data_IF_675441535778
#
_entry.id   IF_675441535778
#
_cell.length_a   1.000
_cell.length_b   1.000
_cell.length_c   1.000
_cell.angle_alpha   90.00
_cell.angle_beta   90.00
_cell.angle_gamma   90.00
#
_symmetry.space_group_name_H-M   'P 1'
#
loop_
_entity.id
_entity.type
_entity.pdbx_description
1 polymer ?
#
# COMPACT_ATOMS: atom_id res chain seq x y z
N UNK A 1 26.84 29.96 69.48
CA UNK A 1 27.89 29.30 68.98
C UNK A 1 27.14 28.05 68.63
N UNK A 2 26.99 28.38 67.21
CA UNK A 2 25.82 27.85 65.65
C UNK A 2 25.96 25.82 65.76
N UNK A 3 25.21 25.04 65.87
CA UNK A 3 24.91 23.74 65.03
C UNK A 3 23.88 23.06 64.55
N UNK A 4 24.07 23.05 63.22
CA UNK A 4 22.98 23.13 62.45
C UNK A 4 21.88 22.00 62.06
N UNK A 5 20.79 22.19 61.81
CA UNK A 5 19.62 20.80 61.93
C UNK A 5 20.11 20.97 60.01
N UNK A 6 20.63 19.67 60.02
CA UNK A 6 20.66 19.13 58.31
C UNK A 6 19.43 18.31 57.95
N UNK A 7 18.19 19.22 57.48
CA UNK A 7 17.10 18.70 57.29
C UNK A 7 17.53 17.83 55.86
N UNK A 8 17.50 16.84 55.58
CA UNK A 8 17.65 16.25 53.60
C UNK A 8 16.44 16.34 52.79
N UNK A 9 16.55 17.23 52.31
CA UNK A 9 15.42 17.31 51.06
C UNK A 9 15.62 16.42 50.06
N UNK A 10 15.33 15.43 50.22
CA UNK A 10 14.48 14.17 48.63
C UNK A 10 13.95 15.32 47.85
N UNK A 11 14.61 15.97 46.52
CA UNK A 11 14.27 16.82 45.48
C UNK A 11 13.72 15.70 44.47
N UNK A 12 12.11 15.23 44.41
CA UNK A 12 11.49 14.80 43.30
C UNK A 12 11.50 15.50 42.11
N UNK A 13 12.06 15.28 40.70
CA UNK A 13 12.50 14.93 39.54
C UNK A 13 11.12 14.70 39.04
N UNK A 14 10.73 16.12 38.51
CA UNK A 14 9.43 16.16 37.43
C UNK A 14 10.09 16.10 36.21
N UNK A 15 10.25 14.77 35.55
CA UNK A 15 10.52 14.53 34.22
C UNK A 15 9.38 15.41 33.78
N UNK A 16 9.81 16.52 33.02
CA UNK A 16 9.01 17.05 31.59
C UNK A 16 9.05 16.22 30.44
N UNK A 17 7.55 15.72 30.21
CA UNK A 17 7.39 14.79 28.71
C UNK A 17 7.57 15.99 27.82
N UNK A 18 8.46 15.95 26.95
CA UNK A 18 7.90 16.91 25.58
C UNK A 18 7.28 15.51 25.19
N UNK A 19 5.76 16.10 24.35
CA UNK A 19 5.32 15.47 23.50
C UNK A 19 5.92 15.47 21.94
N UNK A 20 6.30 14.35 21.52
CA UNK A 20 6.90 14.46 20.14
C UNK A 20 5.77 14.02 19.20
N UNK A 21 5.28 15.14 18.22
CA UNK A 21 4.58 14.95 17.37
C UNK A 21 4.61 13.53 16.56
N UNK A 22 4.13 12.79 16.32
CA UNK A 22 3.89 11.68 15.64
C UNK A 22 3.36 12.12 13.75
N UNK A 23 4.36 11.74 13.24
CA UNK A 23 3.95 12.11 11.58
C UNK A 23 3.88 10.70 11.10
N UNK A 24 2.19 10.71 10.85
CA UNK A 24 2.15 9.10 10.01
C UNK A 24 3.03 9.33 8.31
N UNK A 25 3.59 8.60 8.11
CA UNK A 25 4.12 8.15 6.67
C UNK A 25 3.39 7.35 6.06
N UNK A 26 2.69 8.11 5.06
CA UNK A 26 1.92 7.94 4.12
C UNK A 26 3.30 7.57 2.59
N UNK A 27 2.76 6.50 2.09
CA UNK A 27 3.43 6.25 1.03
C UNK A 27 3.12 7.32 0.09
N UNK A 28 3.92 8.54 -0.42
CA UNK A 28 3.74 9.46 -0.91
C UNK A 28 3.01 9.46 -2.68
N UNK A 29 3.25 8.03 -2.81
CA UNK A 29 2.49 7.58 -4.22
C UNK A 29 0.78 7.14 -4.18
N UNK A 30 0.63 7.40 -2.79
CA UNK A 30 -0.62 6.78 -2.70
C UNK A 30 -1.57 8.38 -2.60
N UNK A 31 -0.91 8.71 -2.85
CA UNK A 31 -1.56 10.44 -2.52
C UNK A 31 -1.32 11.40 -3.78
N UNK A 32 -0.60 10.47 -4.86
CA UNK A 32 -1.03 11.01 -6.42
C UNK A 32 -2.02 10.55 -7.09
N UNK A 33 -3.05 11.56 -7.45
CA UNK A 33 -4.69 11.26 -7.70
C UNK A 33 -4.28 10.44 -9.53
N UNK A 34 -3.31 10.99 -9.99
CA UNK A 34 -3.18 10.42 -11.28
C UNK A 34 -3.06 8.52 -11.25
N UNK A 35 -2.18 7.70 -10.27
CA UNK A 35 -1.99 6.87 -9.98
C UNK A 35 -3.27 6.28 -9.25
N UNK A 36 -4.15 6.75 -8.60
CA UNK A 36 -5.60 6.29 -8.17
C UNK A 36 -6.53 6.20 -9.37
N UNK A 37 -6.58 7.48 -10.11
CA UNK A 37 -7.77 7.00 -11.44
C UNK A 37 -7.14 6.22 -12.13
N UNK A 38 -5.88 5.89 -12.48
CA UNK A 38 -5.37 5.42 -14.24
C UNK A 38 -5.55 6.11 -15.37
N UNK A 39 -5.52 7.60 -14.80
CA UNK A 39 -5.28 8.66 -16.26
C UNK A 39 -4.96 9.90 -15.78
N UNK A 40 -4.73 10.28 -16.96
CA UNK A 40 -3.73 11.44 -17.08
C UNK A 40 -4.71 12.24 -17.94
N UNK A 41 -4.95 13.91 -17.94
CA UNK A 41 -5.96 14.79 -18.54
C UNK A 41 -4.79 15.84 -19.52
N UNK A 42 -5.01 16.05 -20.65
CA UNK A 42 -4.88 17.35 -21.01
C UNK A 42 -6.23 18.28 -21.02
N UNK A 43 -5.92 19.43 -21.36
CA UNK A 43 -7.59 20.92 -21.72
C UNK A 43 -8.13 19.97 -22.51
N UNK A 44 -7.71 18.90 -23.56
CA UNK A 44 -8.68 18.73 -24.58
C UNK A 44 -9.11 17.12 -24.60
N UNK A 45 -8.05 16.28 -23.98
CA UNK A 45 -8.05 14.99 -24.01
C UNK A 45 -7.88 14.22 -22.54
N UNK A 46 -8.68 13.40 -22.10
CA UNK A 46 -8.30 11.91 -21.03
C UNK A 46 -7.36 10.69 -21.73
N UNK A 47 -6.34 10.09 -21.02
CA UNK A 47 -5.46 8.91 -21.30
C UNK A 47 -5.42 8.39 -20.11
N UNK A 48 -5.18 7.15 -20.92
CA UNK A 48 -5.67 5.89 -19.58
C UNK A 48 -3.69 5.79 -19.74
N UNK A 49 -3.33 5.91 -18.52
CA UNK A 49 -1.27 4.71 -17.63
C UNK A 49 -1.73 3.36 -17.88
N UNK A 50 -0.84 3.26 -19.04
CA UNK A 50 -0.24 1.82 -19.37
C UNK A 50 0.71 1.12 -17.69
N UNK A 51 0.32 0.02 -17.09
CA UNK A 51 1.13 -0.40 -16.50
C UNK A 51 2.40 -0.88 -16.46
N UNK A 52 3.23 -0.13 -16.99
CA UNK A 52 4.61 -0.03 -17.41
C UNK A 52 5.24 1.00 -16.82
N UNK A 53 5.15 1.42 -15.77
CA UNK A 53 5.56 2.61 -15.44
C UNK A 53 7.23 2.86 -14.66
N UNK A 54 8.19 3.97 -14.92
CA UNK A 54 8.94 4.03 -14.29
C UNK A 54 8.69 5.01 -13.05
N UNK A 55 9.33 4.48 -12.07
CA UNK A 55 8.94 5.41 -10.29
C UNK A 55 10.46 5.80 -9.99
N UNK A 56 10.85 7.01 -9.73
CA UNK A 56 12.42 7.66 -9.59
C UNK A 56 11.63 8.66 -8.07
N UNK A 57 12.09 8.49 -6.89
CA UNK A 57 11.99 9.44 -6.14
C UNK A 57 13.35 10.51 -5.72
N UNK A 58 13.04 11.58 -5.32
CA UNK A 58 14.28 12.47 -4.81
C UNK A 58 14.00 13.08 -3.22
N UNK A 59 15.15 13.56 -2.63
CA UNK A 59 14.59 14.27 -1.41
C UNK A 59 14.07 13.59 -0.29
N UNK A 60 14.36 12.59 -0.11
CA UNK A 60 13.21 11.37 0.71
C UNK A 60 12.16 11.14 0.42
N UNK A 61 11.48 10.91 -0.67
CA UNK A 61 9.87 10.89 -1.49
C UNK A 61 9.39 12.66 -1.37
N UNK A 62 9.81 13.67 -1.36
CA UNK A 62 9.29 14.83 -1.44
C UNK A 62 9.18 15.00 -2.75
N UNK A 63 10.09 14.41 -3.98
CA UNK A 63 9.69 14.61 -4.94
C UNK A 63 9.91 13.20 -5.40
N UNK A 64 8.81 13.35 -6.43
CA UNK A 64 8.24 11.97 -7.01
C UNK A 64 8.64 12.34 -8.62
N UNK A 65 9.21 11.48 -9.58
CA UNK A 65 8.87 11.51 -11.19
C UNK A 65 8.77 10.15 -11.46
N UNK A 66 7.71 10.18 -12.03
CA UNK A 66 7.04 9.14 -12.91
C UNK A 66 7.22 9.10 -14.30
N UNK A 67 7.48 8.13 -15.26
CA UNK A 67 7.34 8.11 -16.55
C UNK A 67 7.17 6.96 -16.89
N UNK A 68 6.41 6.97 -18.33
CA UNK A 68 5.64 5.54 -18.82
C UNK A 68 5.15 5.69 -20.26
N UNK A 69 4.07 5.28 -20.53
CA UNK A 69 3.32 5.11 -22.12
C UNK A 69 1.96 5.10 -21.17
N UNK A 70 0.91 5.55 -22.30
CA UNK A 70 -0.66 5.71 -22.20
C UNK A 70 -0.72 4.24 -22.45
N UNK A 71 -2.05 3.52 -22.92
CA UNK A 71 -2.62 2.46 -23.41
C UNK A 71 -2.27 2.47 -24.63
N UNK A 72 -2.51 3.55 -25.74
CA UNK A 72 -2.64 4.02 -26.73
C UNK A 72 -0.85 4.24 -27.15
N UNK A 73 0.15 3.98 -26.41
CA UNK A 73 0.86 4.59 -26.34
C UNK A 73 1.88 5.62 -26.31
N UNK A 74 1.35 6.54 -26.13
CA UNK A 74 1.98 7.88 -25.90
C UNK A 74 2.94 7.97 -24.68
N UNK A 75 4.37 8.51 -24.73
CA UNK A 75 4.88 8.34 -23.70
C UNK A 75 4.51 9.73 -22.87
N UNK A 76 4.95 9.31 -21.51
CA UNK A 76 4.84 10.83 -21.07
C UNK A 76 5.66 10.81 -19.34
N UNK A 77 5.62 12.11 -19.22
CA UNK A 77 6.49 12.05 -17.54
C UNK A 77 6.01 13.15 -16.92
N UNK A 78 5.97 12.57 -15.56
CA UNK A 78 5.59 13.90 -14.37
C UNK A 78 6.10 13.82 -13.25
N UNK A 79 6.07 14.84 -12.79
CA UNK A 79 6.79 15.46 -11.72
C UNK A 79 5.91 15.88 -10.41
N UNK A 80 6.01 14.90 -9.28
CA UNK A 80 5.18 14.90 -7.85
C UNK A 80 5.81 15.70 -6.97
N UNK A 81 5.76 17.10 -6.50
CA UNK A 81 6.34 18.28 -5.70
C UNK A 81 5.75 17.85 -3.92
N UNK A 82 5.69 17.21 -3.09
CA UNK A 82 5.43 16.85 -1.63
C UNK A 82 6.13 17.84 -0.93
N UNK A 83 4.77 18.80 -0.47
CA UNK A 83 5.37 20.31 0.48
C UNK A 83 4.17 20.13 1.71
N UNK A 84 4.43 20.10 2.61
CA UNK A 84 3.29 20.64 3.54
C UNK A 84 2.00 20.16 3.49
N UNK A 85 2.30 18.61 3.22
CA UNK A 85 1.09 17.81 2.98
C UNK A 85 0.05 18.51 1.65
N UNK A 86 0.66 18.94 0.78
CA UNK A 86 -0.12 19.96 -0.48
C UNK A 86 1.08 18.69 -1.25
N UNK A 87 0.29 18.23 -2.64
CA UNK A 87 1.05 17.30 -4.00
C UNK A 87 0.83 18.38 -4.94
N UNK A 88 1.84 18.74 -5.59
CA UNK A 88 2.20 19.88 -6.43
C UNK A 88 2.79 19.14 -7.92
N UNK A 89 1.36 18.09 -8.60
CA UNK A 89 1.92 17.74 -9.91
C UNK A 89 2.08 18.56 -11.10
N UNK A 90 3.32 18.27 -11.89
CA UNK A 90 3.26 18.51 -12.99
C UNK A 90 3.77 17.74 -14.10
N UNK A 91 2.97 17.66 -15.60
CA UNK A 91 3.48 16.95 -16.50
C UNK A 91 3.29 17.15 -17.90
N UNK A 92 4.35 16.38 -18.76
CA UNK A 92 3.92 16.58 -20.19
C UNK A 92 3.48 15.03 -20.60
N UNK A 93 2.89 15.50 -21.93
CA UNK A 93 2.66 14.02 -22.77
C UNK A 93 3.22 13.89 -24.09
N UNK A 94 3.45 13.37 -24.70
CA UNK A 94 4.07 13.43 -26.28
C UNK A 94 2.95 12.98 -27.25
N UNK A 95 2.20 13.91 -28.03
CA UNK A 95 1.06 12.99 -28.98
C UNK A 95 1.15 13.93 -29.98
N UNK A 96 0.76 13.33 -31.29
CA UNK A 96 0.72 13.39 -32.31
C UNK A 96 1.85 14.16 -32.93
N UNK A 97 3.01 14.63 -32.25
CA UNK A 97 4.65 15.13 -32.87
C UNK A 97 4.72 16.00 -31.74
N UNK A 98 4.03 16.44 -31.02
CA UNK A 98 3.95 17.79 -29.86
C UNK A 98 3.80 17.34 -28.33
N UNK A 99 4.79 17.83 -27.71
CA UNK A 99 4.36 18.12 -26.33
C UNK A 99 3.13 18.64 -25.58
N UNK A 100 2.28 18.09 -25.02
CA UNK A 100 1.34 18.88 -24.58
C UNK A 100 1.52 18.77 -22.52
N UNK A 101 1.07 19.94 -22.08
CA UNK A 101 1.21 19.85 -20.74
C UNK A 101 -0.24 19.20 -20.33
N UNK A 102 -0.03 18.80 -19.01
CA UNK A 102 -1.05 17.63 -18.56
C UNK A 102 -1.61 18.46 -17.49
N UNK A 103 -3.16 18.13 -17.16
CA UNK A 103 -4.07 18.83 -16.73
C UNK A 103 -4.54 17.73 -15.01
N UNK A 104 -4.21 18.83 -13.95
CA UNK A 104 -4.41 17.29 -12.74
C UNK A 104 -5.51 18.53 -12.04
N UNK A 105 -6.70 18.59 -12.39
CA UNK A 105 -7.89 19.34 -11.02
C UNK A 105 -7.57 17.98 -10.10
N UNK A 106 -7.84 18.49 -9.28
CA UNK A 106 -8.37 17.68 -7.85
C UNK A 106 -10.04 17.39 -7.81
N UNK A 107 -10.28 16.31 -8.15
CA UNK A 107 -11.52 15.78 -7.77
C UNK A 107 -11.36 15.06 -6.36
N UNK A 108 -11.99 15.49 -5.35
CA UNK A 108 -12.32 15.08 -4.24
C UNK A 108 -13.35 14.06 -4.18
N UNK A 109 -12.96 12.44 -4.38
CA UNK A 109 -13.40 11.50 -4.67
C UNK A 109 -14.26 11.01 -2.72
N UNK A 110 -15.50 11.61 -2.57
CA UNK A 110 -16.14 11.56 -1.22
C UNK A 110 -17.12 10.44 -1.75
N UNK A 111 -17.69 9.43 -2.00
CA UNK A 111 -18.81 8.66 -1.68
C UNK A 111 -18.64 6.90 -1.90
N UNK A 112 -19.35 6.40 -0.99
CA UNK A 112 -19.74 4.87 -0.85
C UNK A 112 -18.85 4.09 -0.43
N UNK A 113 -18.74 4.43 0.94
CA UNK A 113 -18.96 2.97 2.18
C UNK A 113 -20.17 3.28 3.12
N UNK A 114 -21.37 2.15 2.68
CA UNK A 114 -22.43 1.90 3.18
C UNK A 114 -22.17 1.66 4.79
N UNK A 115 -22.94 2.80 5.54
CA UNK A 115 -22.78 2.36 6.75
C UNK A 115 -23.82 1.54 7.34
N UNK A 116 -22.97 0.21 8.08
CA UNK A 116 -23.53 -0.94 8.57
C UNK A 116 -22.22 -0.98 9.29
N UNK A 117 -22.59 -0.50 10.68
CA UNK A 117 -21.96 -1.10 11.73
C UNK A 117 -20.29 -0.81 12.49
N UNK A 118 -19.67 0.62 13.03
CA UNK A 118 -19.00 0.50 13.96
C UNK A 118 -18.84 1.26 14.90
N UNK A 119 -18.48 1.54 16.30
CA UNK A 119 -17.80 2.15 16.85
C UNK A 119 -16.82 2.70 15.94
N UNK A 120 -16.03 3.82 16.12
CA UNK A 120 -14.76 4.48 15.34
C UNK A 120 -13.53 3.78 16.31
N UNK A 121 -13.05 2.99 15.63
CA UNK A 121 -12.22 1.85 16.16
C UNK A 121 -10.43 2.97 15.46
N UNK A 122 -9.27 3.01 16.71
CA UNK A 122 -8.42 3.67 16.50
C UNK A 122 -7.24 2.62 15.57
N UNK A 123 -6.51 3.66 14.71
CA UNK A 123 -5.62 3.01 13.70
C UNK A 123 -4.27 2.65 14.22
N UNK A 124 -4.31 1.77 14.87
CA UNK A 124 -3.10 1.25 16.14
C UNK A 124 -2.32 0.10 15.83
N UNK A 125 -2.77 -0.52 14.69
CA UNK A 125 -2.64 -1.88 13.52
C UNK A 125 -1.80 -1.15 12.59
N UNK A 126 -1.08 -2.75 12.49
CA UNK A 126 0.01 -2.03 11.05
C UNK A 126 -0.36 -3.24 10.18
N UNK A 127 -0.01 -3.44 9.13
CA UNK A 127 -0.20 -5.02 8.22
C UNK A 127 1.34 -4.61 7.31
N UNK A 128 1.71 -5.64 7.32
CA UNK A 128 3.12 -5.92 6.45
C UNK A 128 2.84 -7.17 5.79
N UNK A 129 2.78 -7.16 4.35
CA UNK A 129 2.26 -8.44 3.36
C UNK A 129 3.49 -8.77 3.14
N UNK A 130 3.99 -10.49 2.75
CA UNK A 130 5.03 -10.92 1.60
C UNK A 130 3.90 -11.50 0.87
N UNK A 131 3.76 -11.43 -0.43
CA UNK A 131 2.61 -12.56 -1.58
C UNK A 131 3.65 -12.71 -2.55
N UNK A 132 3.20 -13.51 -3.28
CA UNK A 132 3.57 -14.01 -4.74
C UNK A 132 2.83 -12.96 -5.51
N UNK A 133 3.76 -11.72 -5.96
CA UNK A 133 3.04 -11.63 -7.19
C UNK A 133 2.46 -11.57 -8.37
N UNK A 134 3.29 -12.76 -8.78
CA UNK A 134 3.17 -13.11 -10.20
C UNK A 134 3.07 -14.73 -10.21
N UNK A 135 2.27 -15.47 -10.89
CA UNK A 135 1.65 -16.93 -10.53
C UNK A 135 1.48 -17.15 -11.96
N UNK A 136 1.91 -18.38 -12.56
CA UNK A 136 1.50 -18.99 -13.55
C UNK A 136 -0.01 -20.24 -13.42
N UNK A 137 -0.78 -20.57 -14.30
CA UNK A 137 -1.33 -21.33 -14.38
C UNK A 137 -1.00 -22.86 -13.96
N UNK A 138 -1.62 -23.35 -12.92
CA UNK A 138 -1.50 -25.06 -11.93
C UNK A 138 -0.52 -24.71 -10.76
N UNK A 139 0.08 -23.61 -10.12
CA UNK A 139 0.95 -23.16 -9.02
C UNK A 139 0.03 -22.21 -8.14
N UNK A 140 0.20 -22.67 -7.05
CA UNK A 140 -0.31 -21.58 -5.95
C UNK A 140 0.25 -20.86 -5.81
N UNK A 141 -0.48 -19.11 -5.67
CA UNK A 141 -0.13 -17.79 -5.10
C UNK A 141 -0.21 -18.24 -3.41
N UNK A 142 1.21 -17.67 -2.77
CA UNK A 142 0.69 -17.21 -1.54
C UNK A 142 0.84 -15.92 -1.00
N UNK A 143 0.51 -15.59 0.33
CA UNK A 143 0.10 -14.42 1.24
C UNK A 143 0.17 -14.65 2.31
N UNK A 144 1.40 -13.96 3.06
CA UNK A 144 2.03 -14.27 4.44
C UNK A 144 1.57 -12.56 4.85
N UNK A 145 0.59 -12.62 5.84
CA UNK A 145 0.51 -11.37 6.68
C UNK A 145 1.06 -11.22 8.14
N UNK A 146 1.41 -10.09 8.31
CA UNK A 146 2.28 -10.02 9.80
C UNK A 146 1.86 -8.48 9.82
N UNK A 147 1.11 -8.40 11.50
CA UNK A 147 0.58 -7.56 12.14
C UNK A 147 1.72 -6.86 13.20
N UNK A 148 2.03 -5.78 13.15
CA UNK A 148 2.43 -4.97 13.91
C UNK A 148 2.08 -3.97 14.86
N UNK A 149 2.21 -3.35 15.90
CA UNK A 149 2.27 -2.25 16.69
C UNK A 149 2.97 -1.37 15.77
N UNK A 150 2.40 0.00 15.49
CA UNK A 150 2.93 0.54 14.11
C UNK A 150 4.07 1.64 14.80
N UNK A 151 4.27 1.64 16.89
CA UNK A 151 5.55 2.10 17.23
C UNK A 151 6.54 1.63 17.48
N UNK A 152 6.11 -0.06 17.41
CA UNK A 152 7.28 -0.93 17.71
C UNK A 152 7.98 -1.18 16.44
N UNK A 153 7.22 -1.19 15.15
CA UNK A 153 8.24 -1.44 13.90
C UNK A 153 8.26 -0.05 12.88
N UNK A 154 8.71 0.96 12.80
CA UNK A 154 8.77 1.89 12.51
C UNK A 154 9.49 1.93 11.13
N UNK A 155 10.52 0.92 10.93
CA UNK A 155 11.02 0.68 9.70
C UNK A 155 10.21 0.19 8.87
N UNK A 156 9.02 -0.73 9.16
CA UNK A 156 8.24 -1.42 7.91
C UNK A 156 8.74 -2.59 7.83
N UNK A 157 9.66 -3.35 8.47
CA UNK A 157 10.76 -4.59 8.42
C UNK A 157 9.44 -5.93 8.50
N UNK A 158 8.93 -6.47 7.99
CA UNK A 158 8.49 -7.81 8.15
C UNK A 158 9.20 -8.81 8.26
N UNK A 159 10.97 -8.97 8.25
CA UNK A 159 11.05 -9.74 9.37
C UNK A 159 11.17 -9.53 11.00
N UNK A 160 10.77 -8.43 11.44
CA UNK A 160 11.00 -8.22 12.75
C UNK A 160 10.48 -9.40 13.60
N UNK A 161 10.83 -9.61 14.57
CA UNK A 161 10.95 -10.57 15.89
C UNK A 161 10.50 -10.00 16.96
N UNK A 162 9.66 -9.02 16.96
CA UNK A 162 9.55 -7.69 18.17
C UNK A 162 8.41 -7.37 17.39
N UNK A 163 7.31 -6.70 18.83
CA UNK A 163 6.06 -5.33 18.34
C UNK A 163 5.50 -6.46 17.53
N UNK A 164 4.99 -7.56 17.19
CA UNK A 164 3.96 -7.76 16.47
C UNK A 164 2.70 -8.54 17.21
N UNK A 165 1.69 -8.16 16.48
CA UNK A 165 0.40 -8.26 17.35
C UNK A 165 -0.34 -9.72 17.21
N UNK A 166 -0.63 -10.32 18.29
CA UNK A 166 -1.13 -11.93 18.83
C UNK A 166 -3.07 -12.04 18.31
N UNK A 167 -3.26 -12.79 18.03
CA UNK A 167 -5.05 -12.49 17.63
C UNK A 167 -5.81 -11.64 16.98
N UNK A 168 -5.09 -10.70 16.09
CA UNK A 168 -5.75 -10.13 14.80
C UNK A 168 -6.81 -11.07 14.39
N UNK A 169 -8.01 -10.27 13.91
CA UNK A 169 -8.79 -11.48 12.90
C UNK A 169 -8.13 -10.52 11.65
N UNK A 170 -7.72 -11.60 10.76
CA UNK A 170 -7.63 -11.78 9.55
C UNK A 170 -8.93 -12.07 8.08
N UNK A 171 -8.67 -10.80 7.53
CA UNK A 171 -9.63 -11.32 5.93
C UNK A 171 -8.94 -10.99 4.77
N UNK A 172 -8.77 -11.88 3.87
CA UNK A 172 -8.51 -12.31 2.67
C UNK A 172 -8.85 -12.14 1.81
N UNK A 173 -9.48 -11.23 1.06
CA UNK A 173 -10.29 -11.35 -0.56
C UNK A 173 -9.53 -11.31 -1.52
N UNK A 174 -10.11 -12.06 -2.44
CA UNK A 174 -9.12 -11.84 -3.81
C UNK A 174 -10.26 -11.77 -4.86
N UNK A 175 -10.52 -10.13 -5.70
CA UNK A 175 -11.55 -10.56 -7.19
C UNK A 175 -10.32 -10.80 -8.31
N UNK A 176 -11.34 -11.29 -9.52
CA UNK A 176 -10.99 -11.00 -10.85
C UNK A 176 -10.57 -9.82 -11.11
N UNK A 177 -10.83 -9.65 -12.98
CA UNK A 177 -10.38 -8.71 -13.58
C UNK A 177 -12.40 -7.98 -13.66
N UNK A 178 -13.48 -9.54 -13.54
CA UNK A 178 -14.85 -8.82 -13.09
C UNK A 178 -15.64 -7.97 -12.03
N UNK A 179 -14.49 -8.00 -11.10
CA UNK A 179 -14.48 -7.49 -9.82
C UNK A 179 -15.46 -9.23 -9.22
N UNK A 180 -15.35 -10.15 -9.41
CA UNK A 180 -16.45 -11.53 -8.95
C UNK A 180 -15.27 -12.00 -7.78
N UNK A 181 -15.40 -12.88 -6.77
CA UNK A 181 -14.70 -13.35 -6.01
C UNK A 181 -13.84 -14.52 -6.04
N UNK A 182 -12.65 -14.37 -6.43
CA UNK A 182 -11.79 -15.74 -7.39
C UNK A 182 -11.48 -16.51 -5.72
N UNK A 183 -10.98 -16.20 -4.42
CA UNK A 183 -10.80 -16.62 -3.53
C UNK A 183 -11.19 -15.95 -2.49
N UNK A 184 -11.06 -16.51 -1.13
CA UNK A 184 -11.89 -15.72 -0.05
C UNK A 184 -10.78 -16.60 1.29
N UNK A 185 -10.30 -15.80 1.75
CA UNK A 185 -9.75 -16.58 3.76
C UNK A 185 -9.92 -15.50 4.52
N UNK A 186 -9.83 -16.29 5.55
CA UNK A 186 -10.77 -15.85 7.09
C UNK A 186 -9.52 -16.66 8.33
N UNK A 187 -9.31 -15.91 9.17
CA UNK A 187 -8.35 -16.44 10.30
C UNK A 187 -7.75 -15.89 11.18
N UNK A 188 -7.06 -15.74 11.96
CA UNK A 188 -6.37 -15.05 12.85
C UNK A 188 -4.95 -15.44 13.07
N UNK A 189 -4.19 -13.92 13.43
CA UNK A 189 -2.93 -14.16 13.86
C UNK A 189 -1.93 -14.93 14.46
N UNK A 190 -0.98 -15.88 14.48
CA UNK A 190 -0.86 -16.70 15.92
C UNK A 190 0.07 -16.19 16.97
N UNK A 191 0.78 -16.68 17.67
CA UNK A 191 1.69 -15.96 18.62
C UNK A 191 2.89 -15.46 17.90
N UNK A 192 2.85 -15.52 17.04
CA UNK A 192 3.91 -14.21 16.00
C UNK A 192 3.82 -13.37 15.04
N UNK A 193 2.22 -13.06 14.85
CA UNK A 193 1.14 -12.38 14.67
C UNK A 193 1.35 -12.29 13.08
N UNK A 194 1.59 -13.41 12.87
CA UNK A 194 1.51 -14.01 11.32
C UNK A 194 0.07 -14.65 11.09
N UNK A 195 -0.33 -14.43 9.76
CA UNK A 195 -1.50 -15.35 9.23
C UNK A 195 -0.63 -15.40 7.70
N UNK A 196 -0.94 -17.06 7.00
CA UNK A 196 -0.36 -17.55 6.12
C UNK A 196 -1.90 -18.23 5.32
N UNK A 197 -1.72 -17.67 3.78
CA UNK A 197 -3.03 -18.42 3.26
C UNK A 197 -2.34 -18.28 1.44
N UNK A 198 -2.68 -19.33 1.02
CA UNK A 198 -2.20 -19.82 0.02
C UNK A 198 -3.68 -20.66 -1.02
N UNK A 199 -3.44 -19.65 -2.37
CA UNK A 199 -4.77 -20.47 -3.12
C UNK A 199 -4.40 -20.74 -4.54
N UNK A 200 -5.18 -21.36 -5.48
CA UNK A 200 -4.50 -22.50 -6.72
C UNK A 200 -5.08 -21.34 -7.86
N UNK A 201 -4.28 -21.40 -8.54
CA UNK A 201 -4.63 -20.96 -10.47
C UNK A 201 -5.03 -22.09 -10.93
N UNK A 202 -6.08 -22.09 -11.43
CA UNK A 202 -6.62 -23.39 -12.22
C UNK A 202 -5.69 -23.47 -13.69
N UNK A 203 -6.39 -24.69 -13.90
CA UNK A 203 -5.49 -25.02 -15.71
C UNK A 203 -6.26 -23.98 -16.50
N UNK A 204 -5.41 -23.51 -17.27
CA UNK A 204 -5.51 -22.54 -18.91
C UNK A 204 -6.57 -21.05 -18.09
N UNK A 205 -6.12 -20.93 -16.77
CA UNK A 205 -6.65 -19.87 -16.17
C UNK A 205 -6.23 -18.47 -16.86
N UNK A 206 -6.73 -17.55 -17.68
CA UNK A 206 -6.48 -16.44 -18.35
C UNK A 206 -5.46 -15.33 -17.73
N UNK A 207 -4.68 -14.50 -18.29
CA UNK A 207 -3.67 -13.68 -18.07
C UNK A 207 -4.80 -12.68 -17.69
N UNK A 208 -4.47 -12.34 -16.65
CA UNK A 208 -5.15 -11.03 -16.05
C UNK A 208 -4.79 -11.12 -14.24
N UNK A 209 -5.09 -9.26 -13.41
CA UNK A 209 -5.22 -8.88 -12.62
C UNK A 209 -5.94 -9.49 -11.26
N UNK A 210 -5.46 -10.04 -10.11
CA UNK A 210 -6.28 -10.43 -9.14
C UNK A 210 -6.28 -9.29 -8.22
N UNK A 211 -7.23 -8.85 -8.06
CA UNK A 211 -7.23 -7.75 -6.69
C UNK A 211 -7.26 -8.06 -5.48
N UNK A 212 -6.09 -8.09 -4.55
CA UNK A 212 -6.43 -8.72 -2.93
C UNK A 212 -6.44 -7.65 -1.89
N UNK A 213 -7.58 -7.64 -1.79
CA UNK A 213 -8.30 -6.55 -0.25
C UNK A 213 -7.43 -7.71 1.13
N UNK A 214 -6.79 -7.49 1.91
CA UNK A 214 -6.63 -7.88 3.52
C UNK A 214 -7.01 -6.49 4.21
N UNK A 215 -8.29 -7.31 5.46
CA UNK A 215 -8.46 -6.41 6.36
C UNK A 215 -7.59 -6.97 7.61
N UNK A 216 -7.24 -6.43 8.56
CA UNK A 216 -7.05 -7.04 10.16
C UNK A 216 -7.96 -6.11 11.06
N UNK A 217 -8.29 -6.88 12.11
CA UNK A 217 -9.22 -6.27 12.71
C UNK A 217 -9.15 -6.73 14.24
N UNK A 218 -8.80 -5.94 15.38
CA UNK A 218 -9.22 -6.21 16.66
C UNK A 218 -10.90 -5.93 17.05
N UNK A 219 -10.66 -5.90 18.70
CA UNK A 219 -11.86 -5.42 19.45
C UNK A 219 -11.91 -3.57 19.44
N UNK A 220 -10.84 -3.07 18.96
CA UNK A 220 -10.44 -1.84 19.04
C UNK A 220 -9.86 -0.95 18.50
N UNK A 221 -8.92 -1.96 17.57
CA UNK A 221 -8.14 -1.53 15.65
C UNK A 221 -8.53 -2.17 14.87
N UNK A 222 -8.72 -1.72 13.55
CA UNK A 222 -8.56 -1.83 12.27
C UNK A 222 -7.82 -1.01 11.15
N UNK A 223 -7.37 -2.12 10.48
CA UNK A 223 -6.45 -1.58 9.35
C UNK A 223 -6.53 -2.57 8.07
N UNK A 224 -6.29 -1.98 7.00
CA UNK A 224 -6.54 -3.02 5.35
C UNK A 224 -5.65 -2.18 4.72
N UNK A 225 -5.09 -3.35 4.03
CA UNK A 225 -3.97 -3.66 2.66
C UNK A 225 -4.52 -3.76 1.33
N UNK A 226 -5.00 -2.86 0.19
CA UNK A 226 -4.95 -3.84 -1.10
C UNK A 226 -3.24 -3.85 -1.87
N UNK A 227 -3.51 -4.87 -2.49
CA UNK A 227 -2.56 -5.49 -3.64
C UNK A 227 -3.18 -6.13 -4.67
N UNK A 228 -1.55 -5.99 -5.84
CA UNK A 228 -2.02 -7.03 -6.96
C UNK A 228 -1.64 -8.21 -6.96
N UNK A 229 -2.15 -8.93 -7.63
CA UNK A 229 -1.45 -10.44 -8.19
C UNK A 229 -1.49 -10.54 -10.21
N UNK A 230 -0.59 -10.92 -10.62
CA UNK A 230 -0.91 -11.40 -11.94
C UNK A 230 -0.65 -12.69 -11.91
N UNK A 231 -1.72 -13.23 -13.33
CA UNK A 231 -2.02 -14.88 -13.53
C UNK A 231 -1.08 -14.61 -14.80
N UNK A 232 0.14 -14.75 -14.98
CA UNK A 232 0.82 -15.08 -16.30
C UNK A 232 0.28 -16.29 -17.07
N UNK A 233 -1.19 -17.02 -17.34
CA UNK A 233 -1.28 -18.24 -17.85
C UNK A 233 -0.54 -19.49 -18.01
N UNK A 234 -0.68 -20.16 -19.11
CA UNK A 234 -0.07 -21.24 -19.42
C UNK A 234 1.53 -21.52 -19.01
N UNK A 235 2.41 -22.08 -18.43
CA UNK A 235 3.61 -21.72 -18.67
C UNK A 235 4.15 -22.38 -19.92
N UNK A 236 5.06 -21.45 -20.33
CA UNK A 236 5.54 -21.58 -22.04
C UNK A 236 5.88 -23.28 -21.80
N UNK A 237 5.35 -24.07 -22.56
CA UNK A 237 5.66 -25.17 -22.88
C UNK A 237 7.17 -24.88 -23.94
N UNK A 238 8.14 -25.38 -22.65
CA UNK A 238 9.87 -25.50 -23.55
C UNK A 238 9.19 -26.57 -24.32
N UNK A 239 9.98 -25.61 -25.51
CA UNK A 239 10.09 -25.83 -27.14
C UNK A 239 10.55 -27.28 -27.07
N UNK A 240 10.06 -28.73 -26.94
CA UNK A 240 10.09 -29.93 -27.46
C UNK A 240 11.22 -29.80 -29.31
N UNK A 241 12.65 -29.17 -29.08
CA UNK A 241 13.55 -29.14 -30.08
C UNK A 241 13.47 -31.27 -30.29
N UNK A 242 12.25 -32.35 -30.76
CA UNK A 242 13.01 -32.91 -30.84
C UNK A 242 13.39 -33.30 -32.28
N UNK A 243 14.50 -33.93 -32.88
CA UNK A 243 14.96 -33.46 -34.22
C UNK A 243 14.38 -34.76 -35.05
#
# INVERSE_FOLDING_TARGET
>A
MKREIIAGIFILSFGLFFSTNTYAEVDPLTEIPFLQTGAINTDENQFQISNDIQIREFSNGKIIRMSGHTIEGFPYITYSKIIDDEIKTHGIIYVGGEFMPLSFEEKTTQENITEEDTMEKEDDLQILVQYTQRVYSKQYASIEIKTYDPQQNKLNDFNLNYGHLSNININVMVLDENNEEFHSANGITNDRGLFETEFYIPERYPRENLTVTITAEDNDSRSSKLLQMFTLGETPSDGSSSP
#
